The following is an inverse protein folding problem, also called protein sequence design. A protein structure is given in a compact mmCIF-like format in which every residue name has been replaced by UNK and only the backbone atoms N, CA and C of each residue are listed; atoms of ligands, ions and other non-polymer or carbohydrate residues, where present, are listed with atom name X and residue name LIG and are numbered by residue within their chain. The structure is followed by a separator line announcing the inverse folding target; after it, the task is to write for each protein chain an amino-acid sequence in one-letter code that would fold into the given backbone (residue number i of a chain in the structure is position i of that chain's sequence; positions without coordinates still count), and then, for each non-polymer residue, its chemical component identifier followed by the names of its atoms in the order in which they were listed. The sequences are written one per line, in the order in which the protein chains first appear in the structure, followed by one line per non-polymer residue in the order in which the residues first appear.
data_IF_100998886282
#
_entry.id   IF_100998886282
#
_cell.length_a   1.000
_cell.length_b   1.000
_cell.length_c   1.000
_cell.angle_alpha   90.00
_cell.angle_beta   90.00
_cell.angle_gamma   90.00
#
_symmetry.space_group_name_H-M   'P 1'
#
loop_
_entity.id
_entity.type
_entity.pdbx_description
1 polymer ?
#
# COMPACT_ATOMS: atom_id res chain seq x y z
N UNK A 1 4.15 -34.45 24.31
CA UNK A 1 4.23 -32.94 24.53
C UNK A 1 5.03 -32.20 24.73
N UNK A 2 5.32 -32.20 23.20
CA UNK A 2 6.72 -31.39 22.81
C UNK A 2 6.19 -29.91 21.59
N UNK A 3 5.66 -30.28 20.68
CA UNK A 3 5.08 -29.54 20.28
C UNK A 3 5.23 -27.81 20.40
N UNK A 4 3.99 -28.01 21.71
CA UNK A 4 3.25 -26.71 22.37
C UNK A 4 4.47 -25.53 22.43
N UNK A 5 5.49 -25.82 22.91
CA UNK A 5 6.91 -24.66 23.23
C UNK A 5 7.16 -24.38 21.94
N UNK A 6 7.89 -24.69 20.85
CA UNK A 6 8.34 -24.15 20.16
C UNK A 6 7.36 -23.08 19.41
N UNK A 7 6.19 -23.27 19.23
CA UNK A 7 5.11 -22.09 18.31
C UNK A 7 4.95 -20.92 19.37
N UNK A 8 5.26 -21.12 20.89
CA UNK A 8 5.20 -20.12 21.12
C UNK A 8 6.50 -18.87 21.35
N UNK A 9 7.62 -19.28 21.19
CA UNK A 9 8.78 -18.34 21.20
C UNK A 9 8.50 -17.90 19.86
N UNK A 10 8.34 -18.21 18.60
CA UNK A 10 8.26 -17.56 17.27
C UNK A 10 6.95 -16.61 17.13
N UNK A 11 6.06 -16.91 17.94
CA UNK A 11 4.78 -15.77 18.43
C UNK A 11 5.21 -14.80 18.95
N UNK A 12 6.17 -14.99 19.85
CA UNK A 12 6.48 -13.96 21.08
C UNK A 12 6.96 -12.35 20.14
N UNK A 13 8.42 -12.98 19.25
CA UNK A 13 8.65 -12.09 18.33
C UNK A 13 8.11 -10.89 17.56
N UNK A 14 6.51 -11.48 17.28
CA UNK A 14 5.95 -10.73 16.20
C UNK A 14 5.27 -9.84 17.25
N UNK A 15 5.08 -9.98 18.12
CA UNK A 15 4.41 -9.40 19.23
C UNK A 15 4.94 -8.04 19.81
N UNK A 16 6.48 -7.84 19.70
CA UNK A 16 7.47 -6.83 20.04
C UNK A 16 7.26 -5.84 18.84
N UNK A 17 7.45 -6.72 17.85
CA UNK A 17 6.94 -5.64 15.96
C UNK A 17 5.78 -4.54 16.34
N UNK A 18 5.11 -5.38 17.17
CA UNK A 18 3.86 -3.95 17.36
C UNK A 18 3.43 -2.97 18.51
N UNK A 19 4.08 -3.45 19.11
CA UNK A 19 4.42 -2.53 20.24
C UNK A 19 5.26 -1.16 20.40
N UNK A 20 6.24 -2.10 19.90
CA UNK A 20 7.94 -1.46 20.05
C UNK A 20 8.24 -1.28 18.53
N UNK A 21 8.00 -1.47 17.29
CA UNK A 21 8.03 -1.19 16.39
C UNK A 21 7.42 0.06 15.70
N UNK A 22 7.02 -0.74 14.46
CA UNK A 22 5.91 0.22 13.27
C UNK A 22 5.23 -0.44 12.47
N UNK A 23 4.62 0.90 11.91
CA UNK A 23 3.42 -0.01 10.57
C UNK A 23 4.17 0.58 9.26
N UNK A 24 4.37 -0.56 8.64
CA UNK A 24 4.51 0.45 7.23
C UNK A 24 3.25 0.14 6.66
N UNK A 25 2.93 0.98 5.89
CA UNK A 25 1.67 1.50 4.53
C UNK A 25 2.17 1.06 3.39
N UNK A 26 1.97 0.06 2.66
CA UNK A 26 2.00 -0.30 1.68
C UNK A 26 1.12 0.71 0.35
N UNK A 27 1.38 1.74 -0.31
CA UNK A 27 0.43 2.45 -1.16
C UNK A 27 0.92 1.96 -2.51
N UNK A 28 -0.44 2.10 -3.09
CA UNK A 28 -0.36 1.57 -4.66
C UNK A 28 0.39 2.51 -5.52
N UNK A 29 0.79 1.75 -6.73
CA UNK A 29 1.32 2.76 -7.79
C UNK A 29 0.45 1.69 -9.07
N UNK A 30 0.24 2.74 -9.78
CA UNK A 30 -0.36 2.32 -11.26
C UNK A 30 0.64 2.82 -12.32
N UNK A 31 2.26 2.35 -11.85
CA UNK A 31 3.24 2.63 -12.23
C UNK A 31 2.78 2.42 -13.61
N UNK A 32 2.61 1.11 -14.11
CA UNK A 32 2.93 0.05 -15.25
C UNK A 32 1.71 0.84 -16.26
N UNK A 33 0.42 1.17 -15.84
CA UNK A 33 -0.82 1.77 -16.39
C UNK A 33 0.23 3.31 -16.73
N UNK A 34 0.90 3.88 -16.28
CA UNK A 34 1.42 5.17 -16.78
C UNK A 34 2.29 5.35 -18.13
N UNK A 35 3.06 3.85 -17.80
CA UNK A 35 4.51 3.66 -18.53
C UNK A 35 3.66 2.79 -19.51
N UNK A 36 2.97 2.16 -19.75
CA UNK A 36 2.23 2.09 -20.84
C UNK A 36 1.18 2.92 -21.99
N UNK A 37 0.48 3.85 -21.03
CA UNK A 37 0.16 4.83 -22.16
C UNK A 37 0.97 5.76 -22.36
N UNK A 38 2.45 6.21 -21.57
CA UNK A 38 3.41 6.21 -22.31
C UNK A 38 4.56 6.42 -23.36
N UNK A 39 4.60 4.90 -23.28
CA UNK A 39 5.15 4.41 -24.52
C UNK A 39 3.95 3.80 -25.70
N UNK A 40 3.17 3.41 -25.52
CA UNK A 40 2.25 3.49 -26.71
C UNK A 40 1.95 4.83 -27.22
N UNK A 41 2.32 5.92 -26.76
CA UNK A 41 2.63 7.42 -27.31
C UNK A 41 3.52 7.89 -27.94
N UNK A 42 4.66 6.55 -27.69
CA UNK A 42 6.46 6.79 -28.41
C UNK A 42 6.22 5.85 -29.93
N UNK A 43 5.16 5.28 -29.77
CA UNK A 43 4.93 4.46 -30.93
C UNK A 43 3.80 5.15 -31.81
N UNK A 44 3.20 5.60 -31.20
CA UNK A 44 2.11 6.67 -32.13
C UNK A 44 2.76 8.29 -32.63
N UNK A 45 4.21 8.75 -32.06
CA UNK A 45 5.27 9.80 -32.23
C UNK A 45 5.37 9.88 -33.79
N UNK A 46 5.17 9.18 -34.56
CA UNK A 46 5.54 8.95 -36.29
C UNK A 46 4.49 9.54 -37.04
N UNK A 47 3.42 9.82 -37.09
CA UNK A 47 2.42 9.58 -37.76
C UNK A 47 1.49 11.69 -37.10
N UNK A 48 2.58 12.22 -37.73
CA UNK A 48 1.54 13.76 -38.18
C UNK A 48 1.11 13.21 -39.23
N UNK A 49 -0.13 13.73 -39.36
CA UNK A 49 -1.33 13.75 -40.08
C UNK A 49 -1.73 15.12 -40.93
N UNK A 50 -0.41 15.27 -42.05
CA UNK A 50 -0.65 16.74 -42.77
C UNK A 50 -1.96 16.53 -43.81
N UNK A 51 -3.04 16.95 -43.49
CA UNK A 51 -4.15 17.12 -44.08
C UNK A 51 -3.84 18.02 -45.12
N UNK A 52 -3.95 17.84 -46.19
CA UNK A 52 -3.77 18.90 -47.41
C UNK A 52 -4.95 19.58 -48.18
N UNK A 53 -5.89 20.35 -47.30
CA UNK A 53 -6.97 20.84 -47.89
C UNK A 53 -6.36 21.94 -48.82
N UNK A 54 -7.08 22.04 -49.94
CA UNK A 54 -6.81 22.62 -51.26
C UNK A 54 -6.78 24.65 -50.51
N UNK A 55 -5.26 24.74 -50.08
CA UNK A 55 -4.98 26.56 -49.86
C UNK A 55 -4.67 26.30 -48.49
N UNK A 56 -4.87 25.61 -47.76
CA UNK A 56 -4.17 25.91 -46.38
C UNK A 56 -3.81 24.13 -45.35
N UNK A 57 -3.01 24.77 -44.73
CA UNK A 57 -1.75 23.09 -44.37
C UNK A 57 -3.07 23.43 -42.69
N UNK A 58 -3.38 22.68 -42.56
CA UNK A 58 -4.56 22.55 -40.83
C UNK A 58 -3.43 21.36 -40.21
N UNK A 59 -2.32 21.30 -39.03
CA UNK A 59 -2.23 20.91 -38.21
C UNK A 59 -3.05 20.55 -37.10
N UNK A 60 -3.34 19.17 -37.11
CA UNK A 60 -4.81 18.82 -36.05
C UNK A 60 -3.57 17.81 -35.28
N UNK A 61 -2.91 18.72 -33.70
CA UNK A 61 -2.35 18.34 -32.62
C UNK A 61 -3.76 17.59 -32.25
N UNK A 62 -3.32 15.96 -32.00
CA UNK A 62 -4.19 15.10 -30.57
C UNK A 62 -3.64 15.17 -29.41
N UNK A 63 -4.34 16.00 -28.53
CA UNK A 63 -4.23 16.06 -27.54
C UNK A 63 -4.72 15.20 -26.27
N UNK A 64 -5.69 13.96 -26.62
CA UNK A 64 -6.03 13.37 -25.92
C UNK A 64 -5.84 12.26 -25.03
N UNK A 65 -4.52 11.86 -25.31
CA UNK A 65 -3.72 10.59 -24.96
C UNK A 65 -3.09 11.44 -23.00
N UNK A 66 -2.74 12.63 -23.00
CA UNK A 66 -2.06 13.47 -22.01
C UNK A 66 -3.15 13.12 -20.68
N UNK A 67 -4.34 13.35 -21.47
CA UNK A 67 -5.42 13.83 -20.35
C UNK A 67 -6.03 12.73 -19.26
N UNK A 68 -5.68 11.22 -20.20
CA UNK A 68 -5.85 9.85 -19.56
C UNK A 68 -5.21 9.29 -18.44
N UNK A 69 -3.52 9.94 -18.63
CA UNK A 69 -2.27 9.52 -17.48
C UNK A 69 -2.45 10.19 -16.55
N UNK A 70 -2.78 11.74 -16.73
CA UNK A 70 -2.98 12.38 -15.92
C UNK A 70 -4.32 12.48 -14.79
N UNK A 71 -5.51 11.71 -15.03
CA UNK A 71 -6.26 10.92 -14.92
C UNK A 71 -6.27 10.29 -13.96
N UNK A 72 -5.63 9.43 -14.45
CA UNK A 72 -4.94 7.59 -13.62
C UNK A 72 -4.29 8.56 -12.32
N UNK A 73 -3.04 9.41 -12.47
CA UNK A 73 -2.26 10.01 -11.33
C UNK A 73 -3.14 11.07 -10.47
N UNK A 74 -3.64 11.74 -11.13
CA UNK A 74 -4.86 11.99 -9.81
C UNK A 74 -5.51 11.58 -9.13
N UNK A 75 -6.19 10.09 -10.16
CA UNK A 75 -7.22 9.08 -8.86
C UNK A 75 -6.26 8.35 -8.22
N UNK A 76 -5.13 8.31 -7.96
CA UNK A 76 -3.64 7.58 -7.37
C UNK A 76 -3.46 8.62 -5.99
N UNK A 77 -3.23 9.30 -6.96
CA UNK A 77 -3.32 10.68 -5.80
C UNK A 77 -4.24 10.76 -4.62
N UNK A 78 -5.14 11.32 -5.23
CA UNK A 78 -6.29 11.32 -4.06
C UNK A 78 -6.52 10.19 -3.06
N UNK A 79 -6.53 8.76 -3.89
CA UNK A 79 -6.51 7.30 -2.84
C UNK A 79 -5.54 7.48 -2.50
N UNK A 80 -4.15 7.88 -2.73
CA UNK A 80 -3.10 7.58 -1.07
C UNK A 80 -3.22 8.47 -0.32
N UNK A 81 -3.40 9.63 -0.65
CA UNK A 81 -3.86 10.70 0.04
C UNK A 81 -5.01 10.28 1.47
N UNK A 82 -6.21 9.89 0.83
CA UNK A 82 -6.76 9.20 1.89
C UNK A 82 -6.64 8.49 2.71
N UNK A 83 -5.62 7.47 1.94
CA UNK A 83 -5.38 6.09 3.01
C UNK A 83 -4.25 6.81 3.79
N UNK A 84 -3.19 7.95 3.71
CA UNK A 84 -2.39 8.35 4.53
C UNK A 84 -3.13 8.99 5.72
N UNK A 85 -4.62 10.22 5.43
CA UNK A 85 -5.21 10.60 6.40
C UNK A 85 -6.19 9.66 7.05
N UNK A 86 -6.51 8.69 6.72
CA UNK A 86 -7.06 7.78 7.42
C UNK A 86 -6.24 6.71 8.74
N UNK A 87 -5.24 6.97 7.98
CA UNK A 87 -4.38 6.10 9.15
C UNK A 87 -3.59 6.48 9.97
N UNK A 88 -3.28 8.01 9.48
CA UNK A 88 -2.75 9.58 10.47
C UNK A 88 -3.90 9.30 11.73
N UNK A 89 -5.14 9.40 11.10
CA UNK A 89 -6.81 10.05 11.80
C UNK A 89 -6.63 8.71 12.60
N UNK A 90 -6.73 7.53 12.53
CA UNK A 90 -7.25 6.03 13.01
C UNK A 90 -6.57 4.59 13.67
N UNK A 91 -5.16 5.47 13.38
CA UNK A 91 -4.12 3.80 14.07
C UNK A 91 -3.41 4.59 15.00
N UNK A 92 -3.37 3.95 16.29
CA UNK A 92 -2.88 4.38 17.73
C UNK A 92 -2.12 3.57 17.82
N UNK A 93 -1.81 2.60 18.07
CA UNK A 93 -0.59 1.24 18.50
C UNK A 93 0.52 1.48 18.19
N UNK A 94 0.75 2.09 17.24
CA UNK A 94 2.20 2.26 16.56
C UNK A 94 2.75 3.30 15.87
N UNK A 95 3.81 4.35 15.40
CA UNK A 95 4.16 4.98 14.14
C UNK A 95 3.80 4.22 13.11
N UNK A 96 3.24 4.95 12.20
CA UNK A 96 2.82 4.61 10.62
C UNK A 96 3.89 5.02 9.99
N UNK A 97 4.29 4.97 8.46
CA UNK A 97 5.06 5.23 7.90
C UNK A 97 5.15 4.99 6.41
N UNK A 98 5.13 5.46 5.23
CA UNK A 98 4.62 4.52 4.00
C UNK A 98 5.59 4.15 3.12
N UNK A 99 5.26 3.25 2.27
CA UNK A 99 6.11 3.66 1.08
C UNK A 99 5.31 2.72 -0.35
N UNK A 100 5.77 3.67 -1.44
CA UNK A 100 4.96 3.07 -3.02
C UNK A 100 5.39 1.83 -3.24
N UNK A 101 3.93 0.58 -3.86
CA UNK A 101 4.48 -1.05 -4.03
C UNK A 101 5.54 -0.91 -5.25
N UNK A 102 5.76 -0.25 -5.80
CA UNK A 102 7.15 -0.29 -6.46
C UNK A 102 8.43 -0.49 -5.77
N UNK A 103 8.87 0.15 -4.30
CA UNK A 103 10.03 -0.40 -3.78
C UNK A 103 9.78 -1.50 -2.37
N UNK A 104 8.50 -2.76 -3.01
CA UNK A 104 8.00 -3.69 -2.30
C UNK A 104 9.51 -4.46 -1.72
N UNK A 105 10.48 -4.64 -2.89
CA UNK A 105 12.17 -5.38 -2.36
C UNK A 105 12.78 -5.08 -1.86
N UNK A 106 12.89 -3.50 -1.83
CA UNK A 106 13.39 -2.90 -1.09
C UNK A 106 13.14 -2.75 0.56
N UNK A 107 12.10 -2.97 0.82
CA UNK A 107 11.68 -3.03 1.88
C UNK A 107 12.15 -4.43 2.58
N UNK A 108 11.89 -5.49 1.57
CA UNK A 108 12.68 -7.02 2.28
C UNK A 108 13.60 -6.77 2.24
N UNK A 109 14.45 -6.31 2.13
CA UNK A 109 15.63 -6.23 1.91
C UNK A 109 16.24 -5.48 2.68
N UNK A 110 15.37 -4.65 4.07
CA UNK A 110 15.58 -3.75 4.91
C UNK A 110 16.54 -2.50 4.39
N UNK A 111 15.96 -1.74 3.25
CA UNK A 111 16.31 -0.86 2.67
C UNK A 111 15.24 0.11 2.68
N UNK A 112 15.36 1.46 3.71
CA UNK A 112 14.55 2.15 3.77
C UNK A 112 14.53 3.66 3.56
N UNK A 113 14.99 3.68 2.30
CA UNK A 113 14.97 5.45 1.47
C UNK A 113 14.38 5.61 0.83
N UNK A 114 13.15 5.06 0.59
CA UNK A 114 12.37 5.13 -0.31
C UNK A 114 10.68 5.48 0.88
N UNK A 115 11.14 5.01 2.24
CA UNK A 115 10.20 5.27 3.25
C UNK A 115 9.66 6.45 3.31
N UNK A 116 8.89 6.99 3.76
CA UNK A 116 8.53 8.43 4.52
C UNK A 116 7.07 8.84 5.26
N UNK A 117 7.35 9.77 5.80
CA UNK A 117 5.90 9.84 7.06
C UNK A 117 4.51 10.51 5.82
N UNK A 118 3.81 10.30 6.84
CA UNK A 118 2.37 11.57 6.72
C UNK A 118 2.76 12.69 5.61
N UNK A 119 3.30 13.91 6.72
CA UNK A 119 3.62 14.96 5.17
C UNK A 119 5.08 14.60 4.42
N UNK A 120 4.68 13.44 3.74
CA UNK A 120 6.19 13.01 2.81
C UNK A 120 7.73 13.73 3.09
N UNK A 121 7.85 13.80 4.63
CA UNK A 121 9.12 13.99 5.24
C UNK A 121 9.94 12.63 4.61
N UNK A 122 11.21 12.49 4.56
CA UNK A 122 11.99 11.26 5.04
C UNK A 122 12.45 11.00 6.34
N UNK A 123 12.46 9.63 6.19
CA UNK A 123 12.49 9.26 7.85
C UNK A 123 14.48 9.44 8.01
N UNK A 124 14.47 9.83 9.77
CA UNK A 124 15.60 10.25 10.15
C UNK A 124 16.42 8.75 10.32
N UNK A 125 17.77 8.66 10.35
CA UNK A 125 18.91 7.44 10.61
C UNK A 125 18.21 6.63 11.54
N UNK A 126 17.85 7.29 12.84
CA UNK A 126 17.64 7.48 14.26
C UNK A 126 16.02 5.93 13.54
N UNK A 127 15.42 6.74 13.37
CA UNK A 127 13.98 6.29 13.23
C UNK A 127 14.29 5.07 11.93
N UNK A 128 15.08 5.13 10.51
CA UNK A 128 15.43 3.83 10.18
C UNK A 128 16.12 2.55 10.78
N UNK A 129 17.01 2.60 11.52
CA UNK A 129 17.52 2.27 12.78
C UNK A 129 16.18 1.03 13.40
N UNK A 130 15.47 1.98 13.97
CA UNK A 130 14.44 1.15 14.79
C UNK A 130 13.52 0.33 13.94
N UNK A 131 13.36 0.32 12.60
CA UNK A 131 12.68 -0.27 11.55
C UNK A 131 13.46 -1.93 11.23
N UNK A 132 15.02 -2.01 11.80
CA UNK A 132 15.31 -3.38 11.41
C UNK A 132 14.83 -4.23 11.97
N UNK A 133 13.78 -5.06 11.08
CA UNK A 133 13.59 -6.09 11.61
C UNK A 133 12.33 -6.38 12.78
N UNK A 134 11.70 -4.75 12.97
CA UNK A 134 10.56 -4.67 13.63
C UNK A 134 10.04 -3.61 13.28
N UNK A 135 8.63 -4.45 12.31
CA UNK A 135 7.40 -4.01 11.61
C UNK A 135 6.79 -4.93 11.01
N UNK A 136 5.39 -4.09 10.77
CA UNK A 136 4.50 -5.07 10.32
C UNK A 136 3.88 -4.19 8.54
N UNK A 137 3.51 -4.75 7.89
CA UNK A 137 3.21 -4.16 6.42
C UNK A 137 2.09 -4.16 6.56
N UNK A 138 1.38 -2.87 6.20
CA UNK A 138 -0.15 -2.94 5.89
C UNK A 138 -0.71 -2.53 4.73
N UNK A 139 -1.42 -3.33 3.81
CA UNK A 139 -1.70 -2.74 2.40
C UNK A 139 -3.51 -2.69 2.09
N UNK A 140 -4.25 -1.83 1.19
CA UNK A 140 -5.38 -2.34 0.62
C UNK A 140 -5.24 -2.93 -0.80
N UNK A 141 -5.72 -4.40 -0.47
CA UNK A 141 -5.71 -5.39 -2.30
C UNK A 141 -6.46 -6.71 -1.95
N UNK A 142 -6.03 -6.98 -2.88
CA UNK A 142 -6.67 -8.70 -2.90
C UNK A 142 -5.89 -9.04 -1.49
N UNK A 143 -6.77 -10.13 -1.06
CA UNK A 143 -6.42 -11.26 0.24
C UNK A 143 -4.95 -12.56 -0.69
N UNK A 144 -3.97 -12.20 0.31
CA UNK A 144 -3.36 -14.02 -0.37
C UNK A 144 -4.13 -15.21 0.04
N UNK A 145 -4.06 -15.63 -1.27
CA UNK A 145 -4.75 -17.05 -1.40
C UNK A 145 -5.86 -17.80 -2.23
N UNK A 146 -6.23 -18.72 -2.53
CA UNK A 146 -7.30 -18.83 -3.54
C UNK A 146 -8.57 -18.34 -3.55
N UNK A 147 -9.50 -17.55 -2.38
CA UNK A 147 -10.40 -16.66 -2.33
C UNK A 147 -9.78 -15.08 -2.31
N UNK A 148 -10.06 -14.63 -3.49
CA UNK A 148 -9.41 -13.07 -3.47
C UNK A 148 -10.28 -12.16 -3.05
N UNK A 149 -10.53 -11.49 -1.94
CA UNK A 149 -11.76 -10.09 -2.38
C UNK A 149 -10.36 -8.94 -1.67
N UNK A 150 -10.86 -7.67 -1.43
CA UNK A 150 -10.25 -6.67 -1.30
C UNK A 150 -10.55 -6.60 0.49
N UNK A 151 -9.68 -6.22 0.82
CA UNK A 151 -9.51 -6.21 2.11
C UNK A 151 -8.07 -5.05 2.43
N UNK A 152 -8.13 -4.57 3.93
CA UNK A 152 -6.98 -4.01 4.51
C UNK A 152 -6.17 -5.52 5.46
N UNK A 153 -4.90 -5.32 4.67
CA UNK A 153 -4.22 -6.80 4.61
C UNK A 153 -3.03 -6.68 5.57
N UNK A 154 -2.52 -7.27 6.87
CA UNK A 154 -1.49 -7.34 7.58
C UNK A 154 -0.62 -8.33 7.19
N UNK A 155 0.22 -8.15 6.90
CA UNK A 155 1.33 -9.28 6.80
C UNK A 155 2.91 -8.68 7.45
N UNK A 156 3.94 -9.78 7.29
CA UNK A 156 5.38 -9.26 8.42
C UNK A 156 6.11 -8.90 7.16
N UNK A 157 7.38 -8.80 7.42
CA UNK A 157 8.44 -8.12 6.64
C UNK A 157 8.63 -9.31 5.07
N UNK A 158 8.51 -10.30 5.05
CA UNK A 158 8.35 -10.82 3.96
C UNK A 158 7.10 -10.40 2.96
N UNK A 159 6.20 -10.09 2.95
CA UNK A 159 4.86 -10.27 2.70
C UNK A 159 4.45 -11.63 2.90
N UNK A 160 4.44 -11.91 3.73
CA UNK A 160 3.93 -13.16 4.52
C UNK A 160 2.84 -13.01 5.06
N UNK A 161 1.82 -13.98 4.94
CA UNK A 161 0.69 -13.45 6.17
C UNK A 161 0.67 -13.90 7.18
N UNK A 162 0.78 -13.24 8.46
CA UNK A 162 0.46 -13.30 9.90
C UNK A 162 0.22 -14.66 10.33
N UNK A 163 0.82 -15.63 11.04
CA UNK A 163 0.22 -16.77 11.63
C UNK A 163 -0.72 -16.76 12.91
N UNK A 164 -1.33 -17.60 12.69
CA UNK A 164 -2.65 -17.93 14.44
C UNK A 164 -1.64 -17.64 15.20
N UNK A 165 -2.47 -16.67 16.01
CA UNK A 165 -3.27 -16.38 16.64
C UNK A 165 -4.22 -14.72 15.64
N UNK A 166 -2.51 -13.96 15.26
CA UNK A 166 -2.94 -12.91 14.94
C UNK A 166 -3.86 -12.53 13.39
N UNK A 167 -4.34 -11.30 13.50
CA UNK A 167 -5.23 -11.39 12.63
C UNK A 167 -4.85 -10.59 11.17
N UNK A 168 -4.97 -11.41 10.20
CA UNK A 168 -4.43 -11.18 8.92
C UNK A 168 -5.02 -10.15 8.03
N UNK A 169 -6.16 -9.78 8.06
CA UNK A 169 -6.84 -8.92 7.11
C UNK A 169 -8.65 -8.40 7.73
N UNK A 170 -8.63 -7.16 7.21
CA UNK A 170 -10.07 -6.89 7.66
C UNK A 170 -10.97 -6.90 6.16
N UNK A 171 -12.10 -7.34 5.95
CA UNK A 171 -12.51 -7.17 4.55
C UNK A 171 -13.44 -5.78 4.31
N UNK A 172 -12.98 -5.04 3.62
CA UNK A 172 -13.52 -3.59 2.64
C UNK A 172 -14.78 -3.89 2.40
N UNK A 173 -15.24 -5.11 1.65
CA UNK A 173 -16.40 -4.92 0.96
C UNK A 173 -16.24 -4.48 -0.43
N UNK A 174 -15.25 -3.75 -1.12
CA UNK A 174 -15.19 -3.24 -2.20
C UNK A 174 -15.92 -4.33 -3.28
N UNK A 175 -16.95 -3.53 -4.22
CA UNK A 175 -17.50 -4.32 -5.04
C UNK A 175 -19.15 -4.73 -4.75
N UNK A 176 -19.19 -4.36 -3.49
CA UNK A 176 -20.58 -4.49 -3.34
C UNK A 176 -21.00 -2.85 -2.58
N UNK A 177 -21.86 -2.14 -3.90
CA UNK A 177 -21.46 -0.82 -3.39
C UNK A 177 -22.72 -0.38 -1.92
N UNK A 178 -23.45 -1.02 -1.77
CA UNK A 178 -24.07 -0.73 -0.30
C UNK A 178 -23.68 -1.41 0.89
N UNK A 179 -22.61 -2.52 0.67
CA UNK A 179 -21.86 -3.08 2.04
C UNK A 179 -20.39 -2.26 1.93
N UNK A 180 -19.83 -1.44 1.07
CA UNK A 180 -18.34 -0.81 0.90
C UNK A 180 -18.32 0.11 2.43
N UNK A 181 -17.40 -0.87 3.17
CA UNK A 181 -17.13 -0.22 4.54
C UNK A 181 -16.08 0.80 4.34
N UNK A 182 -16.58 2.17 5.18
CA UNK A 182 -14.97 3.15 4.96
C UNK A 182 -14.06 2.50 5.46
N UNK A 183 -12.66 3.07 5.06
CA UNK A 183 -11.45 2.96 5.40
C UNK A 183 -11.07 2.75 7.10
N UNK A 184 -11.17 3.83 7.31
CA UNK A 184 -11.13 4.25 8.66
C UNK A 184 -11.96 2.81 9.49
N UNK A 185 -12.68 2.83 9.18
CA UNK A 185 -13.61 1.66 10.43
C UNK A 185 -12.84 0.39 10.20
N UNK A 186 -11.81 0.08 8.71
CA UNK A 186 -11.36 -1.17 8.39
C UNK A 186 -10.35 -0.78 9.58
N UNK A 187 -9.63 0.06 9.61
CA UNK A 187 -8.09 0.22 10.48
C UNK A 187 -8.53 -0.10 11.93
N UNK A 188 -9.91 0.97 12.54
CA UNK A 188 -10.33 0.69 13.74
C UNK A 188 -10.40 -1.04 14.08
N UNK A 189 -10.73 -1.34 13.37
CA UNK A 189 -11.54 -2.87 13.54
C UNK A 189 -10.23 -3.95 13.27
N UNK A 190 -9.31 -3.09 12.74
CA UNK A 190 -7.93 -3.78 12.64
C UNK A 190 -7.22 -3.70 13.71
N UNK A 191 -7.13 -2.82 14.32
CA UNK A 191 -5.95 -2.07 15.51
C UNK A 191 -7.09 -2.97 16.86
N UNK A 192 -8.01 -2.75 16.90
CA UNK A 192 -8.98 -3.61 18.09
C UNK A 192 -8.84 -5.08 17.95
N UNK A 193 -8.33 -5.81 16.79
CA UNK A 193 -8.23 -7.40 16.60
C UNK A 193 -6.96 -7.53 17.36
N UNK A 194 -5.69 -6.50 17.03
CA UNK A 194 -4.31 -6.47 16.99
C UNK A 194 -4.25 -6.40 18.87
N UNK A 195 -5.82 -5.30 19.14
CA UNK A 195 -4.78 -4.96 20.80
C UNK A 195 -5.54 -6.26 21.85
N UNK A 196 -6.95 -6.77 21.37
CA UNK A 196 -7.05 -8.00 21.81
C UNK A 196 -6.58 -8.98 21.83
N UNK A 197 -5.64 -9.58 20.81
CA UNK A 197 -4.56 -10.29 20.95
C UNK A 197 -3.47 -10.03 21.70
N UNK A 198 -2.65 -8.95 21.64
CA UNK A 198 -1.82 -8.33 22.95
C UNK A 198 -2.44 -8.09 23.92
N UNK A 199 -3.49 -8.18 24.53
CA UNK A 199 -4.18 -8.47 25.64
C UNK A 199 -3.60 -9.64 26.64
N UNK A 200 -4.08 -10.39 25.58
CA UNK A 200 -3.53 -12.16 26.27
C UNK A 200 -2.59 -12.90 26.40
N UNK A 201 -0.99 -12.05 26.54
CA UNK A 201 -0.34 -12.20 26.27
C UNK A 201 0.37 -11.88 27.09
N UNK A 202 -0.09 -10.72 28.06
CA UNK A 202 -0.04 -10.77 29.35
C UNK A 202 -0.54 -11.22 30.35
#
# INVERSE_FOLDING_TARGET
MFFAVHISVYSQSKINDIKNGALLVRIQTNQHLIDHYVKDKLLDKTNTFTYHSNNDSIRIIHILPQKKSDAIKTKQSHLNKDIINAFETEWSLSPVYYFYSNFSNEIRNNIFTNVFKADKTKLSAKEKSQLNNNFLIAYIGDTPGSLKFNALVLTDRNFKTLAHPWPKYVRTYDGLWFLKRKLSKSIQILEKKLDFQLSRIK
#
